data_IF_319658552230
#
_entry.id   IF_319658552230
#
_cell.length_a   1.000
_cell.length_b   1.000
_cell.length_c   1.000
_cell.angle_alpha   90.00
_cell.angle_beta   90.00
_cell.angle_gamma   90.00
#
_symmetry.space_group_name_H-M   'P 1'
#
loop_
_entity.id
_entity.type
_entity.pdbx_description
1 polymer ?
#
# COMPACT_ATOMS: atom_id res chain seq x y z
N UNK A 1 41.67 -13.40 -54.43
CA UNK A 1 42.05 -14.02 -52.98
C UNK A 1 42.10 -12.00 -52.65
N UNK A 2 40.79 -12.16 -51.91
CA UNK A 2 40.61 -10.94 -50.48
C UNK A 2 40.09 -11.72 -49.95
N UNK A 3 40.84 -11.69 -48.52
CA UNK A 3 40.22 -12.67 -47.37
C UNK A 3 39.78 -11.13 -46.37
N UNK A 4 38.61 -11.04 -45.30
CA UNK A 4 39.07 -10.46 -44.33
C UNK A 4 37.49 -10.35 -44.19
N UNK A 5 36.94 -10.15 -42.81
CA UNK A 5 36.75 -11.58 -41.95
C UNK A 5 34.81 -11.58 -41.25
N UNK A 6 34.85 -12.65 -40.71
CA UNK A 6 33.54 -12.64 -39.60
C UNK A 6 34.17 -11.91 -38.20
N UNK A 7 33.00 -10.98 -37.71
CA UNK A 7 32.47 -10.45 -36.18
C UNK A 7 31.26 -10.15 -36.33
N UNK A 8 30.82 -10.07 -35.23
CA UNK A 8 30.61 -10.44 -33.78
C UNK A 8 29.79 -11.51 -33.28
N UNK A 9 29.53 -12.26 -32.52
CA UNK A 9 28.68 -13.03 -31.43
C UNK A 9 28.01 -12.00 -30.85
N UNK A 10 26.55 -11.62 -31.01
CA UNK A 10 25.79 -10.87 -30.02
C UNK A 10 25.40 -11.90 -28.85
N UNK A 11 26.10 -11.84 -27.61
CA UNK A 11 25.98 -12.47 -26.26
C UNK A 11 24.81 -12.34 -26.24
N UNK A 12 23.95 -13.11 -26.47
CA UNK A 12 22.31 -13.04 -25.71
C UNK A 12 22.54 -12.43 -24.51
N UNK A 13 21.74 -11.38 -23.67
CA UNK A 13 21.70 -11.35 -22.38
C UNK A 13 20.73 -12.36 -22.20
N UNK A 14 21.14 -13.42 -21.05
CA UNK A 14 20.07 -14.26 -20.18
C UNK A 14 19.01 -13.66 -20.12
N UNK A 15 18.09 -13.34 -20.31
CA UNK A 15 16.50 -13.11 -20.04
C UNK A 15 16.59 -13.83 -18.48
N UNK A 16 17.07 -12.81 -17.40
CA UNK A 16 17.09 -13.56 -16.33
C UNK A 16 15.35 -13.09 -15.57
N UNK A 17 14.63 -13.24 -16.31
CA UNK A 17 12.82 -13.19 -15.58
C UNK A 17 12.41 -14.99 -15.29
N UNK A 18 12.70 -14.69 -13.68
CA UNK A 18 11.83 -15.60 -13.22
C UNK A 18 10.90 -16.23 -13.24
N UNK A 19 10.57 -16.72 -14.07
CA UNK A 19 8.84 -17.54 -14.34
C UNK A 19 7.81 -17.16 -13.01
N UNK A 20 6.60 -17.11 -12.85
CA UNK A 20 5.94 -16.98 -11.73
C UNK A 20 5.55 -17.83 -10.74
N UNK A 21 6.52 -19.50 -11.32
CA UNK A 21 6.56 -20.70 -10.55
C UNK A 21 7.61 -20.65 -10.12
N UNK A 22 8.64 -19.89 -9.88
CA UNK A 22 10.19 -20.05 -9.33
C UNK A 22 10.65 -20.33 -8.39
N UNK A 23 11.23 -21.20 -7.60
CA UNK A 23 11.75 -21.40 -6.37
C UNK A 23 11.85 -20.36 -5.25
N UNK A 24 11.05 -19.80 -4.60
CA UNK A 24 11.00 -18.27 -4.13
C UNK A 24 11.72 -18.02 -2.75
N UNK A 25 12.62 -20.10 -2.75
CA UNK A 25 13.94 -19.78 -2.09
C UNK A 25 15.58 -19.61 -2.39
N UNK A 26 15.32 -19.80 -3.58
CA UNK A 26 16.66 -19.47 -4.17
C UNK A 26 16.65 -18.21 -4.10
N UNK A 27 15.74 -16.88 -4.43
CA UNK A 27 16.06 -15.39 -3.65
C UNK A 27 16.51 -14.97 -2.92
N UNK A 28 17.63 -13.93 -2.94
CA UNK A 28 17.96 -13.25 -1.88
C UNK A 28 17.25 -11.75 -1.66
N UNK A 29 17.64 -11.23 -0.44
CA UNK A 29 16.91 -9.99 0.05
C UNK A 29 17.74 -8.82 -1.39
N UNK A 30 16.84 -8.10 -1.79
CA UNK A 30 16.89 -6.93 -2.61
C UNK A 30 15.86 -6.99 -3.84
N UNK A 31 16.41 -5.95 -4.71
CA UNK A 31 15.62 -5.94 -6.02
C UNK A 31 15.80 -7.28 -7.07
N UNK A 32 14.72 -7.65 -7.06
CA UNK A 32 14.53 -8.66 -8.40
C UNK A 32 13.70 -8.87 -9.58
N UNK A 33 13.90 -9.02 -10.83
CA UNK A 33 12.80 -8.94 -11.93
C UNK A 33 11.64 -10.43 -11.45
N UNK A 34 10.45 -10.34 -11.62
CA UNK A 34 9.53 -11.81 -11.85
C UNK A 34 8.43 -11.18 -12.89
N UNK A 35 8.00 -12.18 -13.32
CA UNK A 35 7.27 -12.45 -14.82
C UNK A 35 5.54 -12.51 -14.28
N UNK A 36 5.35 -11.07 -14.34
CA UNK A 36 3.56 -11.12 -14.05
C UNK A 36 2.96 -12.34 -14.66
N UNK A 37 1.75 -12.21 -14.38
CA UNK A 37 0.39 -13.37 -15.69
C UNK A 37 0.35 -12.76 -16.48
N UNK A 38 0.79 -11.97 -16.94
CA UNK A 38 0.56 -11.56 -18.85
C UNK A 38 2.08 -11.69 -19.32
N UNK A 39 2.65 -12.30 -18.66
CA UNK A 39 4.02 -12.90 -19.30
C UNK A 39 5.26 -11.54 -19.68
N UNK A 40 4.67 -10.47 -18.62
CA UNK A 40 6.19 -9.06 -18.39
C UNK A 40 6.74 -9.22 -17.15
N UNK A 41 8.03 -8.67 -17.55
CA UNK A 41 8.82 -8.33 -16.47
C UNK A 41 8.52 -7.33 -15.39
N UNK A 42 8.58 -7.61 -14.14
CA UNK A 42 8.42 -6.38 -13.18
C UNK A 42 9.48 -6.37 -11.94
N UNK A 43 9.95 -5.24 -11.82
CA UNK A 43 10.82 -5.02 -10.73
C UNK A 43 9.84 -5.03 -9.17
N UNK A 44 10.46 -6.27 -8.56
CA UNK A 44 9.76 -6.08 -7.02
C UNK A 44 11.00 -6.35 -6.20
N UNK A 45 10.90 -6.05 -4.97
CA UNK A 45 11.71 -6.17 -3.51
C UNK A 45 11.38 -7.13 -2.78
N UNK A 46 12.46 -8.49 -2.67
CA UNK A 46 12.24 -9.49 -2.26
C UNK A 46 12.78 -9.14 -0.81
N UNK A 47 12.51 -9.68 0.57
CA UNK A 47 12.55 -9.64 2.02
C UNK A 47 12.85 -11.09 2.34
N UNK A 48 14.11 -11.08 2.69
CA UNK A 48 14.18 -13.40 3.15
C UNK A 48 14.38 -12.78 4.76
N UNK A 49 13.54 -13.34 5.31
CA UNK A 49 13.86 -13.51 6.74
C UNK A 49 14.83 -14.30 7.56
N UNK A 50 14.93 -14.80 8.29
CA UNK A 50 15.98 -15.40 9.06
C UNK A 50 15.09 -17.05 9.48
N UNK A 51 13.90 -16.62 9.40
CA UNK A 51 13.14 -18.20 9.75
C UNK A 51 12.58 -18.53 8.58
N UNK A 52 13.26 -18.01 7.34
CA UNK A 52 13.28 -18.10 6.01
C UNK A 52 11.72 -17.80 5.38
N UNK A 53 11.07 -17.13 6.07
CA UNK A 53 9.76 -16.23 5.06
C UNK A 53 10.50 -15.61 4.56
N UNK A 54 9.77 -15.65 2.91
CA UNK A 54 10.21 -14.74 1.80
C UNK A 54 8.92 -13.95 1.65
N UNK A 55 9.16 -12.54 1.39
CA UNK A 55 7.99 -11.47 1.65
C UNK A 55 8.60 -10.40 0.47
N UNK A 56 7.39 -10.11 -0.62
CA UNK A 56 7.23 -9.14 -1.23
C UNK A 56 6.84 -7.69 -0.64
N UNK A 57 7.94 -6.98 -0.95
CA UNK A 57 7.53 -5.21 -0.25
C UNK A 57 7.22 -4.73 -1.73
N UNK A 58 5.83 -3.60 -1.21
CA UNK A 58 5.82 -2.74 -2.32
C UNK A 58 5.36 -1.49 -1.61
N UNK A 59 5.19 -0.39 -2.09
CA UNK A 59 4.76 0.68 -1.73
C UNK A 59 6.15 2.01 -2.20
N UNK A 60 5.94 2.75 -1.02
CA UNK A 60 6.64 3.88 -1.33
C UNK A 60 7.45 4.58 -0.11
N UNK A 61 8.47 5.09 -0.34
CA UNK A 61 9.51 5.54 0.95
C UNK A 61 10.53 6.78 0.18
N UNK A 62 10.68 7.57 1.14
CA UNK A 62 11.18 8.81 0.87
C UNK A 62 10.35 9.97 0.78
N UNK A 63 9.23 9.65 1.55
CA UNK A 63 8.23 10.51 1.32
C UNK A 63 7.83 11.84 2.40
N UNK A 64 9.26 12.16 3.22
CA UNK A 64 9.02 12.77 4.32
C UNK A 64 8.94 14.37 3.85
N UNK A 65 9.29 14.48 3.08
CA UNK A 65 8.89 16.37 2.38
C UNK A 65 7.91 16.17 1.44
N UNK A 66 7.14 15.20 0.45
CA UNK A 66 5.93 15.46 0.25
C UNK A 66 4.78 14.73 1.17
N UNK A 67 4.68 14.41 2.28
CA UNK A 67 3.80 13.76 3.13
C UNK A 67 3.62 14.99 4.19
N UNK A 68 3.50 16.04 4.19
CA UNK A 68 3.71 17.14 5.50
C UNK A 68 2.42 17.83 5.97
N UNK A 69 1.16 17.73 5.21
CA UNK A 69 0.15 18.00 5.44
C UNK A 69 -0.77 17.68 6.69
N UNK A 70 -0.74 19.03 7.62
CA UNK A 70 -1.68 18.44 8.79
C UNK A 70 -2.37 19.99 9.19
N UNK A 71 -3.52 19.13 9.15
CA UNK A 71 -5.00 19.99 9.33
C UNK A 71 -5.36 20.96 8.05
N UNK A 72 -5.46 20.43 7.19
CA UNK A 72 -4.84 21.05 5.70
C UNK A 72 -6.78 21.27 5.04
N UNK A 73 -7.19 22.30 5.19
CA UNK A 73 -8.14 22.90 4.67
C UNK A 73 -8.58 23.61 3.43
N UNK A 74 -7.12 23.68 2.49
CA UNK A 74 -7.63 24.37 1.09
C UNK A 74 -6.77 23.52 -0.01
N UNK A 75 -5.34 23.13 0.30
CA UNK A 75 -4.57 22.10 -0.07
C UNK A 75 -5.09 20.83 -1.36
N UNK A 76 -5.26 21.01 -1.89
CA UNK A 76 -5.29 19.33 -2.71
C UNK A 76 -4.06 18.44 -3.15
N UNK A 77 -4.34 17.35 -2.42
CA UNK A 77 -3.24 16.12 -2.24
C UNK A 77 -3.62 15.02 -2.89
N UNK A 78 -2.61 14.38 -4.21
CA UNK A 78 -2.92 13.24 -4.99
C UNK A 78 -1.61 12.64 -4.54
N UNK A 79 -1.60 11.44 -3.87
CA UNK A 79 -0.80 10.39 -3.96
C UNK A 79 -0.92 8.95 -4.71
N UNK A 80 -0.31 8.60 -5.32
CA UNK A 80 0.08 7.21 -5.75
C UNK A 80 1.01 6.56 -4.87
N UNK A 81 0.32 5.35 -3.71
CA UNK A 81 1.11 4.54 -3.38
C UNK A 81 1.14 2.84 -3.76
N UNK A 82 0.36 2.44 -4.06
CA UNK A 82 1.01 1.45 -5.08
C UNK A 82 0.53 1.72 -6.34
N UNK A 83 1.23 1.13 -7.08
CA UNK A 83 0.87 1.09 -8.94
C UNK A 83 0.17 0.57 -8.90
N UNK A 84 -0.65 0.88 -10.33
CA UNK A 84 -1.31 -0.17 -10.99
C UNK A 84 -1.09 -1.58 -11.12
N UNK A 85 0.60 -1.55 -11.71
CA UNK A 85 1.39 -2.45 -12.17
C UNK A 85 1.36 -3.40 -10.85
N UNK A 86 1.87 -2.87 -9.89
CA UNK A 86 2.01 -3.39 -8.74
C UNK A 86 0.57 -4.58 -7.96
N UNK A 87 -0.39 -3.81 -8.22
CA UNK A 87 -2.01 -4.55 -7.63
C UNK A 87 -2.16 -5.64 -8.87
N UNK A 88 -1.38 -5.41 -9.72
CA UNK A 88 -1.71 -6.40 -10.88
C UNK A 88 -0.72 -8.12 -10.52
N UNK A 89 0.76 -7.60 -9.83
CA UNK A 89 1.22 -8.55 -9.38
C UNK A 89 0.41 -9.41 -7.90
N UNK A 90 0.15 -8.25 -7.32
CA UNK A 90 -0.09 -8.75 -6.15
C UNK A 90 -1.68 -9.45 -5.80
N UNK A 91 -2.32 -9.21 -7.01
CA UNK A 91 -4.02 -10.08 -7.68
C UNK A 91 -3.43 -11.01 -8.20
N UNK A 92 -2.10 -11.87 -8.90
CA UNK A 92 -1.62 -12.95 -9.22
C UNK A 92 -1.31 -13.64 -8.46
N UNK A 93 -0.22 -13.01 -7.74
CA UNK A 93 0.29 -13.93 -6.49
C UNK A 93 -0.68 -14.52 -5.38
N UNK A 94 0.04 -15.88 -5.37
CA UNK A 94 -0.72 -16.70 -4.29
C UNK A 94 -0.39 -16.19 -2.38
N UNK A 95 -0.38 -15.26 -2.16
CA UNK A 95 0.54 -15.34 -0.63
C UNK A 95 -0.98 -15.57 0.38
N UNK A 96 0.21 -15.85 1.45
CA UNK A 96 -0.81 -16.66 2.66
C UNK A 96 -0.80 -15.64 3.96
N UNK A 97 0.15 -14.69 3.65
CA UNK A 97 0.25 -13.49 4.94
C UNK A 97 0.31 -12.15 4.48
N UNK A 98 -0.52 -11.20 5.42
CA UNK A 98 -0.05 -9.81 4.90
C UNK A 98 0.09 -8.58 5.75
N UNK A 99 0.81 -7.39 5.57
CA UNK A 99 0.73 -6.22 6.10
C UNK A 99 1.37 -5.36 6.11
N UNK A 100 0.95 -4.34 6.62
CA UNK A 100 1.31 -2.78 6.25
C UNK A 100 2.53 -2.57 7.42
N UNK A 101 3.48 -1.86 6.79
CA UNK A 101 4.55 -1.20 8.00
C UNK A 101 4.75 0.54 7.37
N UNK A 102 4.50 1.30 8.29
CA UNK A 102 4.24 2.70 7.84
C UNK A 102 4.16 3.28 8.97
N UNK A 103 5.15 4.45 8.96
CA UNK A 103 4.66 5.95 9.93
C UNK A 103 3.13 6.93 9.33
N UNK A 104 2.96 6.43 8.28
CA UNK A 104 1.52 7.41 7.80
C UNK A 104 0.62 7.62 8.65
N UNK A 105 0.21 8.68 9.09
CA UNK A 105 -0.79 9.41 9.42
C UNK A 105 -1.50 10.24 8.03
N UNK A 106 -2.92 9.28 8.77
CA UNK A 106 -3.92 9.75 7.69
C UNK A 106 -5.32 9.78 8.53
N UNK A 107 -5.53 11.03 8.25
CA UNK A 107 -6.90 11.27 9.16
C UNK A 107 -7.88 12.61 8.01
N UNK A 108 -8.85 12.05 7.83
CA UNK A 108 -9.63 12.98 6.87
C UNK A 108 -11.01 13.66 7.91
N UNK A 109 -10.95 14.48 7.75
CA UNK A 109 -12.36 15.81 8.41
C UNK A 109 -13.41 16.15 8.19
N UNK A 110 -14.45 15.81 7.67
CA UNK A 110 -15.67 16.31 7.50
C UNK A 110 -16.70 16.46 8.18
N UNK A 111 -16.57 18.33 9.00
CA UNK A 111 -17.50 18.70 9.80
C UNK A 111 -18.88 18.86 9.46
N UNK A 112 -19.40 19.27 8.57
CA UNK A 112 -20.35 19.85 7.52
C UNK A 112 -19.96 19.79 6.51
N UNK A 113 -20.38 19.21 5.58
CA UNK A 113 -20.69 19.37 3.86
C UNK A 113 -20.09 18.80 2.68
N UNK A 114 -19.74 19.17 1.50
CA UNK A 114 -19.43 18.08 0.44
C UNK A 114 -18.22 17.81 0.85
N UNK A 115 -17.98 16.59 0.71
CA UNK A 115 -16.29 16.48 0.65
C UNK A 115 -15.93 15.04 -0.32
N UNK A 116 -14.98 16.18 -1.88
CA UNK A 116 -15.35 14.89 -3.19
C UNK A 116 -14.15 14.07 -3.15
N UNK A 117 -13.13 14.21 -1.58
CA UNK A 117 -12.12 13.18 -1.70
C UNK A 117 -12.10 11.54 -1.80
N UNK A 118 -11.57 11.16 -2.23
CA UNK A 118 -11.86 9.55 -1.96
C UNK A 118 -10.32 8.73 -1.99
N UNK A 119 -10.37 7.39 -1.66
CA UNK A 119 -9.29 6.40 -1.67
C UNK A 119 -9.45 5.33 -2.59
N UNK A 120 -8.52 4.97 -2.75
CA UNK A 120 -8.43 3.74 -3.62
C UNK A 120 -8.04 2.37 -2.55
N UNK A 121 -8.15 1.77 -2.23
CA UNK A 121 -7.63 0.67 -1.32
C UNK A 121 -7.54 -0.94 -2.35
N UNK A 122 -6.64 -2.01 -1.58
CA UNK A 122 -6.90 -2.86 -2.31
C UNK A 122 -7.04 -3.64 -0.65
N UNK A 123 -7.84 -4.61 -0.82
CA UNK A 123 -8.13 -5.71 0.07
C UNK A 123 -7.83 -6.73 -0.26
N UNK A 124 -6.38 -7.13 0.49
CA UNK A 124 -5.75 -8.43 0.62
C UNK A 124 -6.24 -9.60 0.19
N UNK A 125 -7.16 -9.96 1.41
CA UNK A 125 -7.34 -10.59 1.78
C UNK A 125 -9.06 -11.20 0.23
N UNK A 126 -9.69 -10.42 -0.11
CA UNK A 126 -10.54 -10.25 -1.06
C UNK A 126 -9.86 -10.40 -2.46
N UNK A 127 -8.73 -10.12 -2.81
CA UNK A 127 -8.01 -9.43 -3.77
C UNK A 127 -8.55 -8.81 -4.80
N UNK A 128 -9.12 -7.91 -3.81
CA UNK A 128 -9.98 -6.57 -4.97
C UNK A 128 -9.71 -5.31 -4.63
N UNK A 129 -9.72 -4.24 -5.29
CA UNK A 129 -9.84 -2.80 -5.29
C UNK A 129 -11.21 -2.39 -5.19
N UNK A 130 -11.04 -1.35 -4.19
CA UNK A 130 -12.31 -0.50 -4.37
C UNK A 130 -12.03 0.72 -3.98
N UNK A 131 -12.99 1.72 -4.35
CA UNK A 131 -12.83 3.19 -4.65
C UNK A 131 -14.10 3.55 -2.95
N UNK A 132 -13.34 4.29 -2.02
CA UNK A 132 -14.06 4.90 -0.76
C UNK A 132 -14.51 6.15 -0.98
N UNK A 133 -15.44 6.57 -1.34
CA UNK A 133 -15.78 7.74 -1.68
C UNK A 133 -16.70 8.58 -0.51
N UNK A 134 -16.37 9.78 0.24
CA UNK A 134 -16.15 10.13 1.20
C UNK A 134 -17.34 11.21 1.37
N UNK A 135 -17.94 11.14 -0.31
CA UNK A 135 -19.36 12.30 -0.45
C UNK A 135 -20.52 11.03 -0.43
N UNK A 136 -21.53 11.26 0.51
CA UNK A 136 -22.81 10.74 0.15
C UNK A 136 -24.08 11.05 -0.65
N UNK A 137 -24.40 10.35 -1.38
CA UNK A 137 -25.11 10.76 -2.52
C UNK A 137 -26.05 11.71 -2.39
N UNK A 138 -26.39 12.59 -1.64
CA UNK A 138 -27.43 13.58 -0.87
C UNK A 138 -27.03 15.37 -0.71
N UNK A 139 -27.37 16.21 -1.50
CA UNK A 139 -26.85 17.07 -1.11
C UNK A 139 -26.91 17.60 0.49
N UNK A 140 -26.77 16.87 1.64
CA UNK A 140 -26.85 17.51 2.83
C UNK A 140 -25.59 17.51 3.12
N UNK A 141 -25.91 19.14 3.27
CA UNK A 141 -24.58 19.96 4.02
C UNK A 141 -24.01 19.62 5.84
N UNK A 142 -24.79 18.44 6.36
CA UNK A 142 -25.01 18.49 7.63
C UNK A 142 -24.39 17.01 7.92
N UNK A 143 -23.59 16.57 7.02
CA UNK A 143 -23.01 15.26 7.32
C UNK A 143 -21.00 15.48 8.11
N UNK A 144 -21.22 14.77 9.31
CA UNK A 144 -19.68 14.84 10.13
C UNK A 144 -19.50 13.22 9.93
N UNK A 145 -18.23 13.45 9.26
CA UNK A 145 -17.82 12.14 9.17
C UNK A 145 -15.92 12.11 9.29
N UNK A 146 -15.27 11.08 9.70
CA UNK A 146 -13.95 11.14 10.10
C UNK A 146 -13.07 10.04 9.69
N UNK A 147 -12.72 9.99 9.13
CA UNK A 147 -11.98 8.46 8.50
C UNK A 147 -10.68 8.32 8.70
N UNK A 148 -9.83 7.30 9.43
CA UNK A 148 -8.58 7.19 10.08
C UNK A 148 -7.94 6.18 9.28
N UNK A 149 -7.11 6.43 9.75
CA UNK A 149 -5.92 4.86 9.61
C UNK A 149 -6.02 4.58 11.34
N UNK A 150 -6.72 2.72 11.10
CA UNK A 150 -6.24 2.13 12.38
C UNK A 150 -5.27 2.42 13.33
N UNK A 151 -4.90 1.98 14.61
CA UNK A 151 -3.76 2.77 15.20
C UNK A 151 -2.46 1.52 14.84
N UNK A 152 -2.75 0.54 14.41
CA UNK A 152 -1.57 -0.45 13.19
C UNK A 152 -1.58 -0.27 12.12
N UNK A 153 -1.99 1.12 11.53
CA UNK A 153 -2.02 0.67 9.74
C UNK A 153 -2.75 0.20 9.13
N UNK A 154 -3.25 -1.10 9.46
CA UNK A 154 -3.49 -1.97 8.82
C UNK A 154 -4.79 -1.94 7.87
N UNK A 155 -5.82 -1.34 8.34
CA UNK A 155 -7.15 -0.89 8.01
C UNK A 155 -7.51 0.81 8.34
N UNK A 156 -8.64 1.40 8.15
CA UNK A 156 -8.86 2.09 7.96
C UNK A 156 -10.46 2.01 9.12
N UNK A 157 -10.56 3.32 10.11
CA UNK A 157 -11.62 3.20 10.71
C UNK A 157 -12.64 4.45 10.46
N UNK A 158 -13.45 4.25 10.52
CA UNK A 158 -14.46 5.46 10.41
C UNK A 158 -15.58 5.61 11.13
N UNK A 159 -15.36 7.40 11.96
CA UNK A 159 -16.34 7.72 13.10
C UNK A 159 -17.34 8.93 12.54
N UNK A 160 -18.43 9.00 12.74
CA UNK A 160 -19.27 10.15 12.59
C UNK A 160 -20.19 10.77 13.38
N UNK A 161 -20.69 11.86 13.48
CA UNK A 161 -21.64 12.03 14.35
C UNK A 161 -23.17 11.58 13.85
N UNK A 162 -24.31 12.53 14.24
CA UNK A 162 -25.67 11.77 13.88
C UNK A 162 -26.36 12.03 12.72
N UNK A 163 -24.98 12.61 11.83
CA UNK A 163 -25.11 12.16 10.43
C UNK A 163 -24.06 12.01 10.03
N UNK A 164 -24.29 10.77 9.57
CA UNK A 164 -22.23 10.47 8.76
C UNK A 164 -22.19 9.92 7.52
N UNK A 165 -21.40 9.51 6.11
CA UNK A 165 -21.13 8.51 5.75
C UNK A 165 -20.98 7.10 6.09
N UNK A 166 -20.59 7.09 6.83
CA UNK A 166 -19.79 5.84 7.55
C UNK A 166 -20.26 4.75 7.31
N UNK A 167 -20.32 3.57 6.80
CA UNK A 167 -20.98 2.78 6.30
C UNK A 167 -21.37 2.47 4.78
N UNK A 168 -21.49 3.50 4.01
CA UNK A 168 -21.67 3.62 2.55
C UNK A 168 -20.55 3.91 1.70
N UNK A 169 -21.00 3.39 0.70
CA UNK A 169 -19.65 3.61 -0.50
C UNK A 169 -18.46 3.11 -0.02
N UNK A 170 -18.67 1.52 0.62
CA UNK A 170 -17.36 0.82 1.13
C UNK A 170 -16.74 1.47 2.19
N UNK A 171 -17.05 2.52 2.95
CA UNK A 171 -16.61 3.33 4.37
C UNK A 171 -16.76 2.12 5.26
N UNK A 172 -15.87 1.76 6.42
CA UNK A 172 -16.26 1.09 7.61
C UNK A 172 -17.45 1.88 8.06
N UNK A 173 -18.16 0.96 8.50
CA UNK A 173 -19.06 0.77 9.40
C UNK A 173 -18.75 1.91 10.87
N UNK A 174 -19.66 2.47 11.42
CA UNK A 174 -19.30 3.45 12.60
C UNK A 174 -18.60 2.47 13.59
N UNK A 175 -17.13 2.89 14.02
CA UNK A 175 -16.54 2.11 14.90
C UNK A 175 -16.54 0.87 14.78
N UNK A 176 -16.02 0.19 13.38
CA UNK A 176 -15.90 -0.62 12.86
C UNK A 176 -14.66 -0.79 12.10
N UNK A 177 -13.32 -1.08 12.84
CA UNK A 177 -12.03 -1.29 11.58
C UNK A 177 -12.42 -2.02 10.63
N UNK A 178 -12.16 -1.59 9.58
CA UNK A 178 -11.83 -2.67 8.03
C UNK A 178 -10.59 -3.79 8.27
N UNK A 179 -10.76 -4.87 7.48
CA UNK A 179 -9.78 -5.82 7.65
C UNK A 179 -8.43 -5.37 7.08
N UNK A 180 -7.45 -5.71 6.95
CA UNK A 180 -6.53 -5.35 6.28
C UNK A 180 -6.14 -5.06 5.69
N UNK A 181 -6.35 -3.54 4.54
CA UNK A 181 -6.38 -2.65 3.22
C UNK A 181 -4.92 -2.19 3.02
N UNK A 182 -4.52 -2.40 1.56
CA UNK A 182 -3.87 -1.67 1.02
C UNK A 182 -4.00 -0.26 0.47
N UNK A 183 -3.28 0.78 1.02
CA UNK A 183 -3.74 1.96 0.52
C UNK A 183 -3.08 2.10 -1.23
N UNK A 184 -3.93 2.33 -2.01
CA UNK A 184 -3.68 2.39 -3.80
C UNK A 184 -2.78 3.55 -3.97
N UNK A 185 -4.68 4.37 -3.98
CA UNK A 185 -3.76 6.14 -4.01
C UNK A 185 -5.18 6.33 -3.28
N UNK A 186 -4.70 8.26 -3.36
CA UNK A 186 -5.36 9.16 -2.17
C UNK A 186 -5.61 9.95 -2.81
N UNK A 187 -6.85 10.83 -2.88
CA UNK A 187 -6.93 12.08 -3.30
C UNK A 187 -7.52 12.99 -2.48
N UNK A 188 -6.76 13.90 -1.80
CA UNK A 188 -7.63 14.58 -0.62
C UNK A 188 -7.82 16.22 -1.37
N UNK A 189 -8.85 16.64 -1.41
CA UNK A 189 -9.55 17.48 -1.16
C UNK A 189 -10.29 18.57 -0.54
N UNK A 190 -10.50 19.00 0.33
CA UNK A 190 -11.44 19.36 0.88
C UNK A 190 -12.18 20.17 0.50
N UNK A 191 -12.35 21.11 -0.59
CA UNK A 191 -13.18 22.09 -0.95
C UNK A 191 -13.58 21.65 -2.25
N UNK A 192 -12.68 20.90 -3.32
CA UNK A 192 -12.91 20.84 -4.61
C UNK A 192 -13.84 22.02 -5.38
N UNK A 193 -14.39 21.42 -6.29
CA UNK A 193 -15.41 22.76 -7.33
C UNK A 193 -16.53 22.46 -7.04
N UNK A 194 -17.29 22.10 -5.93
CA UNK A 194 -18.64 22.47 -5.11
C UNK A 194 -18.84 22.99 -3.88
N UNK A 195 -17.40 23.09 -3.20
CA UNK A 195 -17.82 23.15 -1.70
C UNK A 195 -18.43 24.54 -1.45
N UNK A 196 -18.85 25.41 -2.79
CA UNK A 196 -19.82 26.62 -2.53
C UNK A 196 -21.28 25.86 -2.51
N UNK A 197 -21.90 24.58 -2.62
CA UNK A 197 -23.05 24.05 -2.04
C UNK A 197 -23.17 24.42 -0.91
N UNK A 198 -21.99 23.97 -0.25
CA UNK A 198 -22.14 24.47 1.16
C UNK A 198 -21.46 25.40 2.24
N UNK A 199 -21.99 26.33 2.78
CA UNK A 199 -21.63 27.53 3.76
C UNK A 199 -20.35 26.92 4.77
N UNK A 200 -19.25 27.14 4.47
CA UNK A 200 -17.81 27.05 5.46
C UNK A 200 -18.09 25.59 5.81
N UNK A 201 -17.66 24.41 4.76
CA UNK A 201 -17.40 23.22 5.75
C UNK A 201 -15.90 23.13 6.08
N UNK A 202 -16.00 23.03 7.57
CA UNK A 202 -14.29 22.85 7.97
C UNK A 202 -13.94 21.53 8.20
N UNK A 203 -14.09 21.32 6.43
CA UNK A 203 -13.41 20.17 5.92
C UNK A 203 -11.53 20.51 6.01
N UNK A 204 -11.37 19.06 6.64
CA UNK A 204 -9.75 19.36 6.77
C UNK A 204 -9.31 17.74 6.29
N UNK A 205 -8.34 17.43 6.37
CA UNK A 205 -7.24 16.39 6.19
C UNK A 205 -5.76 16.63 6.75
N UNK A 206 -4.92 15.34 7.56
CA UNK A 206 -3.67 15.39 7.95
C UNK A 206 -3.21 14.12 7.01
N UNK A 207 -2.01 14.28 6.46
CA UNK A 207 -1.62 13.42 5.34
C UNK A 207 0.04 13.51 5.56
N UNK A 208 0.62 13.03 6.94
CA UNK A 208 1.74 13.20 7.40
C UNK A 208 2.82 11.95 7.59
N UNK A 209 3.86 11.54 6.82
CA UNK A 209 4.50 10.19 6.66
C UNK A 209 5.98 10.46 5.99
N UNK A 210 6.72 9.25 6.17
CA UNK A 210 7.73 9.43 5.55
C UNK A 210 7.94 7.61 4.45
N UNK A 211 7.54 7.24 4.81
CA UNK A 211 6.94 5.81 4.14
C UNK A 211 5.46 4.88 4.35
N UNK A 212 5.32 4.38 3.70
CA UNK A 212 4.02 3.11 3.41
C UNK A 212 4.71 2.16 2.86
N UNK A 213 4.60 0.88 3.03
CA UNK A 213 5.12 -0.47 2.85
C UNK A 213 3.96 -1.61 3.31
N UNK A 214 3.62 -2.76 1.93
CA UNK A 214 3.08 -3.46 2.33
C UNK A 214 3.84 -4.61 2.11
N UNK A 215 3.81 -5.77 2.81
CA UNK A 215 4.25 -7.13 2.50
C UNK A 215 3.14 -7.86 1.98
N UNK A 216 3.47 -8.81 1.85
CA UNK A 216 2.80 -10.18 1.39
C UNK A 216 3.96 -10.99 1.37
N UNK A 217 3.32 -12.68 2.12
CA UNK A 217 4.06 -13.55 2.40
C UNK A 217 4.20 -14.48 1.07
N UNK A 218 5.52 -14.59 0.56
CA UNK A 218 5.34 -15.31 -0.73
C UNK A 218 5.65 -17.07 0.06
N UNK A 219 6.01 -17.41 0.69
CA UNK A 219 6.87 -18.77 1.02
C UNK A 219 7.37 -18.52 2.35
N UNK A 220 6.95 -20.00 2.88
CA UNK A 220 8.70 -20.50 3.93
C UNK A 220 9.35 -21.53 3.59
N UNK A 221 10.37 -21.12 3.45
CA UNK A 221 11.49 -21.64 3.10
C UNK A 221 12.06 -22.25 4.41
N UNK A 222 13.20 -23.76 3.79
CA UNK A 222 13.95 -23.81 4.82
C UNK A 222 14.99 -22.72 5.32
N UNK A 223 15.34 -22.69 6.70
CA UNK A 223 15.95 -21.75 7.13
C UNK A 223 17.50 -22.41 7.32
N UNK A 224 18.49 -21.20 6.33
CA UNK A 224 19.91 -21.26 5.71
C UNK A 224 20.42 -22.35 7.19
N UNK A 225 20.91 -23.42 6.64
CA UNK A 225 21.77 -24.27 7.80
C UNK A 225 23.09 -23.61 8.37
N UNK A 226 23.48 -22.69 7.74
CA UNK A 226 24.23 -22.30 8.69
C UNK A 226 24.62 -21.12 9.81
N UNK A 227 23.29 -20.70 10.13
CA UNK A 227 22.21 -20.17 11.60
C UNK A 227 22.77 -20.79 12.19
N UNK A 228 22.62 -21.97 11.95
CA UNK A 228 23.01 -23.63 13.56
C UNK A 228 23.82 -23.54 14.11
N UNK A 229 24.88 -23.01 13.56
CA UNK A 229 26.33 -23.17 14.54
C UNK A 229 26.96 -21.40 15.43
N UNK A 230 26.11 -20.66 15.69
CA UNK A 230 26.39 -19.61 16.91
C UNK A 230 26.02 -20.31 17.70
N UNK A 231 26.69 -20.20 18.62
CA UNK A 231 26.22 -20.51 20.07
C UNK A 231 25.24 -19.40 20.69
N UNK A 232 24.61 -19.69 21.64
CA UNK A 232 23.40 -19.10 21.94
C UNK A 232 23.87 -18.12 23.28
N UNK A 233 24.20 -17.05 22.65
CA UNK A 233 24.39 -15.91 23.66
C UNK A 233 22.36 -15.30 23.92
N UNK A 234 23.06 -15.29 25.35
CA UNK A 234 21.71 -15.41 26.39
C UNK A 234 20.47 -14.29 25.64
N UNK A 235 19.26 -14.93 25.48
CA UNK A 235 18.65 -13.64 25.32
C UNK A 235 18.16 -12.83 26.00
N UNK A 236 18.65 -11.67 25.28
CA UNK A 236 17.79 -10.07 26.07
C UNK A 236 15.98 -9.79 25.39
N UNK A 237 16.01 -9.60 26.09
CA UNK A 237 14.31 -9.51 25.28
C UNK A 237 13.83 -8.52 24.42
N UNK A 238 13.71 -8.35 23.29
CA UNK A 238 13.33 -7.26 23.07
C UNK A 238 11.65 -7.58 22.92
N UNK A 239 10.88 -6.28 23.29
CA UNK A 239 9.47 -6.12 23.77
C UNK A 239 8.86 -6.03 22.32
N UNK A 240 7.51 -6.49 22.31
CA UNK A 240 6.66 -6.01 21.27
C UNK A 240 6.21 -4.73 21.00
N UNK A 241 6.30 -4.54 20.01
CA UNK A 241 5.66 -2.91 19.07
C UNK A 241 4.87 -3.60 18.28
#
# INVERSE_FOLDING_TARGET
>A
MVTTPARDDAASKQDTSTPFNSDWCDLETGYTTITDADGRPRSVYISVTRDGAVWLRAGVENKASDWIYSHETSHYLRATILTTEMVQVLTSINYTDYCVLSDLQMVVQMKSGWHPSYLVAYNAAAKRTRTLIFKKNNRDCHVATNLTLTPSKQGLFCNGGRRHSCGVRHLPRISEATPTMFLKYVNLDPRGMDHWECEAADNSYTFHGSYYHVYVKLKMCPAPTEFRHQPTVRQVGWYAI
#
